data_IF_182174449122
#
_entry.id   IF_182174449122
#
_cell.length_a   1.000
_cell.length_b   1.000
_cell.length_c   1.000
_cell.angle_alpha   90.00
_cell.angle_beta   90.00
_cell.angle_gamma   90.00
#
_symmetry.space_group_name_H-M   'P 1'
#
loop_
_entity.id
_entity.type
_entity.pdbx_description
1 polymer ?
#
# COMPACT_ATOMS: atom_id res chain seq x y z
N UNK A 1 19.57 -10.40 -26.51
CA UNK A 1 21.07 -9.93 -25.88
C UNK A 1 21.99 -10.82 -25.81
N UNK A 2 23.08 -10.95 -26.54
CA UNK A 2 23.85 -12.22 -26.06
C UNK A 2 25.13 -12.33 -25.31
N UNK A 3 25.03 -12.57 -24.01
CA UNK A 3 25.68 -12.63 -23.29
C UNK A 3 27.39 -12.53 -23.15
N UNK A 4 27.53 -13.27 -24.08
CA UNK A 4 29.19 -13.22 -25.05
C UNK A 4 29.66 -11.68 -25.59
N UNK A 5 28.89 -11.43 -25.79
CA UNK A 5 29.37 -10.40 -26.42
C UNK A 5 29.56 -8.93 -25.57
N UNK A 6 28.66 -9.27 -24.09
CA UNK A 6 28.98 -7.65 -23.40
C UNK A 6 29.76 -7.91 -22.45
N UNK A 7 30.35 -9.61 -22.19
CA UNK A 7 31.33 -9.54 -21.57
C UNK A 7 32.86 -8.95 -21.66
N UNK A 8 32.99 -9.53 -22.96
CA UNK A 8 33.99 -8.53 -23.42
C UNK A 8 34.34 -6.90 -23.61
N UNK A 9 33.19 -6.37 -23.75
CA UNK A 9 32.63 -4.84 -23.78
C UNK A 9 33.14 -4.26 -22.19
N UNK A 10 32.61 -5.29 -21.39
CA UNK A 10 33.02 -4.09 -19.99
C UNK A 10 34.61 -4.79 -19.69
N UNK A 11 34.69 -5.79 -19.81
CA UNK A 11 36.09 -6.09 -19.52
C UNK A 11 37.17 -5.10 -20.21
N UNK A 12 36.81 -4.62 -21.36
CA UNK A 12 37.95 -3.92 -22.26
C UNK A 12 37.74 -2.13 -21.60
N UNK A 13 36.33 -2.09 -21.31
CA UNK A 13 35.76 -0.44 -20.75
C UNK A 13 36.51 -0.41 -19.57
N UNK A 14 36.70 -1.13 -18.20
CA UNK A 14 36.48 -1.22 -17.22
C UNK A 14 38.14 -1.85 -16.73
N UNK A 15 38.62 -2.48 -17.56
CA UNK A 15 40.10 -2.84 -17.13
C UNK A 15 39.92 -3.67 -16.12
N UNK A 16 38.87 -4.69 -15.95
CA UNK A 16 38.78 -5.51 -15.28
C UNK A 16 38.78 -7.21 -15.38
N UNK A 17 39.77 -7.73 -14.45
CA UNK A 17 39.33 -9.48 -14.62
C UNK A 17 38.10 -9.90 -15.41
N UNK A 18 38.18 -10.94 -16.36
CA UNK A 18 36.92 -11.69 -17.08
C UNK A 18 35.69 -11.89 -15.99
N UNK A 19 36.23 -12.65 -14.62
CA UNK A 19 35.00 -12.83 -13.92
C UNK A 19 34.74 -11.67 -13.36
N UNK A 20 35.15 -10.65 -12.65
CA UNK A 20 34.45 -9.39 -12.33
C UNK A 20 33.42 -8.74 -13.64
N UNK A 21 34.36 -9.33 -14.68
CA UNK A 21 32.97 -8.31 -16.02
C UNK A 21 31.53 -9.45 -16.16
N UNK A 22 31.80 -10.46 -16.10
CA UNK A 22 30.43 -11.76 -16.07
C UNK A 22 29.72 -11.73 -14.47
N UNK A 23 30.49 -11.21 -13.63
CA UNK A 23 29.83 -10.75 -12.25
C UNK A 23 28.63 -9.24 -12.66
N UNK A 24 29.30 -8.20 -13.14
CA UNK A 24 28.79 -7.33 -13.18
C UNK A 24 27.71 -7.31 -14.32
N UNK A 25 27.70 -8.15 -15.69
CA UNK A 25 26.84 -8.17 -16.77
C UNK A 25 25.52 -9.22 -15.75
N UNK A 26 25.90 -10.33 -15.31
CA UNK A 26 24.60 -11.07 -14.75
C UNK A 26 24.14 -9.94 -13.51
N UNK A 27 24.54 -9.66 -12.71
CA UNK A 27 23.93 -8.69 -11.79
C UNK A 27 23.36 -7.42 -13.29
N UNK A 28 23.72 -6.70 -13.86
CA UNK A 28 23.12 -5.97 -14.77
C UNK A 28 22.15 -6.67 -15.31
N UNK A 29 21.99 -7.84 -16.17
CA UNK A 29 20.88 -8.15 -16.11
C UNK A 29 19.75 -8.62 -15.52
N UNK A 30 20.15 -9.04 -14.20
CA UNK A 30 19.19 -9.53 -13.55
C UNK A 30 18.69 -8.45 -12.81
N UNK A 31 19.27 -6.97 -12.52
CA UNK A 31 18.39 -5.84 -12.63
C UNK A 31 17.41 -5.52 -13.34
N UNK A 32 17.82 -5.66 -14.52
CA UNK A 32 16.80 -5.30 -15.86
C UNK A 32 15.64 -6.04 -16.05
N UNK A 33 15.96 -7.64 -15.73
CA UNK A 33 14.87 -8.23 -16.04
C UNK A 33 13.85 -8.11 -14.51
N UNK A 34 14.56 -7.46 -13.45
CA UNK A 34 13.94 -7.20 -11.94
C UNK A 34 12.89 -6.25 -12.57
N UNK A 35 13.51 -4.85 -12.77
CA UNK A 35 12.75 -3.82 -12.90
C UNK A 35 11.71 -4.13 -14.06
N UNK A 36 11.59 -4.67 -15.80
CA UNK A 36 10.92 -5.17 -16.07
C UNK A 36 9.59 -5.93 -15.71
N UNK A 37 10.03 -7.02 -14.85
CA UNK A 37 9.03 -7.36 -13.98
C UNK A 37 8.43 -6.49 -12.86
N UNK A 38 8.72 -5.93 -12.35
CA UNK A 38 7.86 -4.53 -11.73
C UNK A 38 7.31 -3.75 -12.57
N UNK A 39 8.00 -3.72 -13.81
CA UNK A 39 7.26 -2.39 -14.38
C UNK A 39 5.32 -4.00 -15.08
N UNK A 40 5.89 -4.79 -15.46
CA UNK A 40 5.10 -5.36 -16.19
C UNK A 40 4.03 -5.80 -15.03
N UNK A 41 4.45 -6.17 -13.35
CA UNK A 41 3.46 -6.24 -12.78
C UNK A 41 2.75 -4.54 -12.38
N UNK A 42 3.86 -3.54 -12.14
CA UNK A 42 2.99 -2.50 -11.87
C UNK A 42 1.98 -2.09 -12.74
N UNK A 43 2.27 -2.54 -14.26
CA UNK A 43 0.79 -2.12 -15.34
C UNK A 43 -0.18 -3.54 -15.27
N UNK A 44 0.53 -4.67 -14.78
CA UNK A 44 -0.82 -5.48 -14.16
C UNK A 44 -2.17 -5.42 -13.39
N UNK A 45 -1.05 -4.14 -12.46
CA UNK A 45 -1.28 -4.13 -10.90
C UNK A 45 -2.37 -2.82 -11.16
N UNK A 46 -1.91 -2.27 -12.74
CA UNK A 46 -3.02 -0.66 -12.74
C UNK A 46 -4.01 -1.39 -13.39
N UNK A 47 -4.76 -2.18 -13.26
CA UNK A 47 -6.02 -2.21 -13.48
C UNK A 47 -7.02 -1.25 -13.50
N UNK A 48 -7.15 -0.42 -14.68
CA UNK A 48 -8.46 0.65 -15.18
C UNK A 48 -9.78 0.42 -14.31
N UNK A 49 -9.60 0.19 -12.78
CA UNK A 49 -10.84 0.61 -12.16
C UNK A 49 -11.15 1.95 -11.54
N UNK A 50 -11.73 3.02 -12.74
CA UNK A 50 -11.78 3.84 -11.97
C UNK A 50 -13.00 3.70 -10.90
N UNK A 51 -13.09 4.36 -10.09
CA UNK A 51 -13.28 4.29 -8.17
C UNK A 51 -14.75 3.19 -8.59
N UNK A 52 -14.75 2.61 -7.50
CA UNK A 52 -15.91 1.98 -7.39
C UNK A 52 -17.34 2.03 -6.48
N UNK A 53 -18.31 1.90 -6.14
CA UNK A 53 -19.44 2.15 -4.92
C UNK A 53 -19.38 0.89 -4.64
N UNK A 54 -19.01 1.08 -3.08
CA UNK A 54 -19.57 0.04 -2.00
C UNK A 54 -20.65 0.38 -1.16
N UNK A 55 -21.34 -0.48 -1.51
CA UNK A 55 -22.93 -0.78 -0.34
C UNK A 55 -22.99 -1.37 0.56
N UNK A 56 -22.78 -0.85 2.17
CA UNK A 56 -23.15 -1.50 2.92
C UNK A 56 -24.60 -1.33 4.12
N UNK A 57 -25.42 -2.72 3.57
CA UNK A 57 -26.46 -2.17 4.89
C UNK A 57 -26.26 -2.09 6.11
N UNK A 58 -27.69 -1.16 6.58
CA UNK A 58 -26.81 -0.58 7.97
C UNK A 58 -27.72 -1.70 8.96
N UNK A 59 -27.14 -1.88 10.12
CA UNK A 59 -28.00 -1.97 11.18
C UNK A 59 -29.40 -2.32 11.24
N UNK A 60 -30.52 -2.75 11.57
CA UNK A 60 -31.88 -2.28 11.32
C UNK A 60 -32.03 -1.58 12.77
N UNK A 61 -33.26 -0.71 12.35
CA UNK A 61 -33.30 0.12 13.11
C UNK A 61 -33.52 1.91 12.64
N UNK A 62 -34.22 2.65 13.66
CA UNK A 62 -34.39 3.59 13.17
C UNK A 62 -32.86 5.25 13.88
N UNK A 63 -32.12 5.47 13.09
CA UNK A 63 -30.72 5.56 13.39
C UNK A 63 -31.01 7.17 13.01
N UNK A 64 -30.47 8.34 14.13
CA UNK A 64 -30.29 9.74 13.60
C UNK A 64 -28.56 9.71 13.40
N UNK A 65 -29.08 10.29 12.28
CA UNK A 65 -27.71 10.42 11.52
C UNK A 65 -27.02 11.74 11.95
N UNK A 66 -25.21 11.79 12.55
CA UNK A 66 -24.58 12.62 13.01
C UNK A 66 -23.09 12.99 12.04
N UNK A 67 -22.28 13.90 12.19
CA UNK A 67 -21.12 14.03 11.15
C UNK A 67 -20.39 13.44 11.67
N UNK A 68 -20.05 12.89 13.17
CA UNK A 68 -19.08 12.47 14.14
C UNK A 68 -19.30 11.61 15.44
N UNK A 69 -18.88 10.63 15.35
CA UNK A 69 -18.85 10.05 16.66
C UNK A 69 -17.46 9.98 17.19
N UNK A 70 -17.34 10.49 18.30
CA UNK A 70 -15.82 11.07 18.61
C UNK A 70 -15.65 9.62 19.62
N UNK A 71 -15.94 9.53 20.71
CA UNK A 71 -16.02 8.50 21.54
C UNK A 71 -17.23 7.76 22.54
N UNK A 72 -17.96 6.55 22.32
CA UNK A 72 -18.56 6.21 23.33
C UNK A 72 -17.77 6.22 24.35
N UNK A 73 -18.48 5.89 26.00
CA UNK A 73 -17.78 5.33 26.84
C UNK A 73 -17.47 3.75 27.08
N UNK A 74 -18.35 2.93 26.59
CA UNK A 74 -18.56 1.61 26.14
C UNK A 74 -18.20 0.83 24.90
N UNK A 75 -17.53 0.23 24.56
CA UNK A 75 -17.60 -0.33 23.65
C UNK A 75 -17.94 -1.38 23.63
N UNK A 76 -19.22 -1.90 22.61
CA UNK A 76 -19.78 -3.06 23.06
C UNK A 76 -19.70 -4.24 21.18
N UNK A 77 -20.37 -5.45 21.64
CA UNK A 77 -20.19 -6.32 20.32
C UNK A 77 -21.70 -6.03 19.78
N UNK A 78 -21.56 -6.28 18.61
CA UNK A 78 -22.73 -6.34 17.53
C UNK A 78 -23.91 -6.59 18.16
N UNK A 79 -23.79 -7.79 18.70
CA UNK A 79 -25.24 -8.41 19.56
C UNK A 79 -25.84 -7.30 20.45
N UNK A 80 -24.76 -7.00 21.65
CA UNK A 80 -24.65 -6.26 22.54
C UNK A 80 -25.61 -4.82 22.25
N UNK A 81 -25.01 -4.18 21.37
CA UNK A 81 -25.33 -3.03 20.81
C UNK A 81 -27.15 -3.32 20.19
N UNK A 82 -27.08 -4.32 18.94
CA UNK A 82 -28.31 -4.35 18.58
C UNK A 82 -29.43 -5.06 20.38
N UNK A 83 -29.59 -5.39 21.29
CA UNK A 83 -30.26 -5.61 22.40
C UNK A 83 -30.63 -4.55 22.94
N UNK A 84 -29.17 -3.18 23.25
CA UNK A 84 -29.57 -2.07 23.79
C UNK A 84 -30.40 -1.33 23.35
N UNK A 85 -30.24 -0.94 21.53
CA UNK A 85 -30.69 -0.19 20.43
C UNK A 85 -32.17 -0.70 20.38
N UNK A 86 -32.71 -1.82 20.83
CA UNK A 86 -33.85 -1.97 20.38
C UNK A 86 -34.88 -0.87 20.81
N UNK A 87 -34.71 -0.21 22.49
CA UNK A 87 -35.47 0.59 23.61
C UNK A 87 -34.78 1.91 23.28
N UNK A 88 -34.11 2.09 22.09
CA UNK A 88 -33.34 3.59 22.60
C UNK A 88 -32.69 4.11 21.32
N UNK A 89 -33.12 5.71 21.11
CA UNK A 89 -32.44 6.34 20.00
C UNK A 89 -30.98 5.96 19.77
N UNK A 90 -30.71 5.71 18.72
CA UNK A 90 -29.69 5.56 17.60
C UNK A 90 -28.89 6.25 17.25
N UNK A 91 -27.52 6.61 17.05
CA UNK A 91 -26.96 7.35 16.35
C UNK A 91 -25.85 6.72 15.17
N UNK A 92 -26.13 7.36 13.92
CA UNK A 92 -25.30 6.75 13.48
C UNK A 92 -24.23 8.12 12.44
N UNK A 93 -23.16 7.48 12.23
CA UNK A 93 -22.09 8.09 11.64
C UNK A 93 -20.80 7.77 10.16
N UNK A 94 -20.89 7.72 9.39
CA UNK A 94 -19.92 7.17 8.38
C UNK A 94 -18.67 7.51 8.44
N UNK A 95 -17.66 6.62 9.52
CA UNK A 95 -16.29 6.85 9.47
C UNK A 95 -15.73 6.54 8.42
N UNK A 96 -14.32 7.08 8.33
CA UNK A 96 -13.25 6.39 6.97
C UNK A 96 -13.34 5.29 6.90
N UNK A 97 -13.13 4.58 8.17
CA UNK A 97 -12.80 2.72 8.29
C UNK A 97 -13.52 1.91 9.04
N UNK A 98 -15.00 2.48 9.38
CA UNK A 98 -15.95 1.87 10.06
C UNK A 98 -17.32 2.56 9.79
N UNK A 99 -18.33 2.13 9.60
CA UNK A 99 -19.91 2.72 10.45
C UNK A 99 -19.80 2.75 11.95
N UNK A 100 -20.06 3.61 12.29
CA UNK A 100 -19.91 4.30 14.11
C UNK A 100 -21.33 4.27 14.43
N UNK A 101 -21.61 3.42 15.31
CA UNK A 101 -23.34 3.39 16.03
C UNK A 101 -22.86 3.50 17.04
N UNK A 102 -24.24 4.55 17.72
CA UNK A 102 -24.38 4.88 19.30
C UNK A 102 -25.55 4.72 19.60
N UNK A 103 -25.58 4.39 21.37
CA UNK A 103 -26.71 4.60 22.01
C UNK A 103 -26.36 5.40 23.24
N UNK A 104 -27.34 6.14 23.90
CA UNK A 104 -27.22 6.43 25.30
C UNK A 104 -28.43 6.33 25.94
N UNK A 105 -27.73 5.78 27.38
CA UNK A 105 -28.82 4.75 28.04
C UNK A 105 -28.66 5.24 29.54
N UNK A 106 -29.27 5.81 30.09
CA UNK A 106 -28.66 5.80 31.78
C UNK A 106 -27.65 6.97 31.80
N UNK A 107 -27.38 8.11 30.77
CA UNK A 107 -26.19 8.69 30.90
C UNK A 107 -25.06 8.15 29.77
N UNK A 108 -24.99 6.88 29.95
CA UNK A 108 -23.82 6.29 29.08
C UNK A 108 -24.14 5.81 27.93
N UNK A 109 -22.92 6.43 27.22
CA UNK A 109 -22.58 6.35 25.94
C UNK A 109 -22.18 4.57 25.37
N UNK A 110 -23.15 4.03 24.78
CA UNK A 110 -22.87 2.89 24.57
C UNK A 110 -22.21 2.71 22.92
N UNK A 111 -21.07 2.44 22.11
CA UNK A 111 -20.41 2.34 20.86
C UNK A 111 -20.48 0.63 20.31
N UNK A 112 -20.63 0.83 18.91
CA UNK A 112 -20.21 -0.13 18.42
C UNK A 112 -20.06 -0.15 17.51
N UNK A 113 -18.51 -0.51 16.50
CA UNK A 113 -17.75 -0.29 15.47
C UNK A 113 -18.14 -1.08 14.11
N UNK A 114 -18.47 -0.72 13.30
CA UNK A 114 -19.05 -2.37 12.05
C UNK A 114 -17.68 -1.96 11.35
N UNK A 115 -16.85 -2.68 11.33
CA UNK A 115 -15.64 -2.32 10.67
C UNK A 115 -15.80 -2.64 9.27
N UNK A 116 -15.44 -1.86 8.48
CA UNK A 116 -15.70 -2.02 6.67
C UNK A 116 -13.92 -2.61 6.54
N UNK A 117 -14.26 -4.01 6.01
CA UNK A 117 -13.22 -4.34 5.79
C UNK A 117 -12.07 -3.18 4.50
N UNK A 118 -11.08 -3.05 4.31
CA UNK A 118 -10.14 -1.98 4.46
C UNK A 118 -10.16 -1.83 3.06
N UNK A 119 -10.44 0.10 2.73
CA UNK A 119 -10.15 0.09 1.31
C UNK A 119 -8.80 -0.51 1.37
N UNK A 120 -8.67 -1.11 0.01
CA UNK A 120 -7.13 -1.34 -0.52
C UNK A 120 -6.20 -0.39 -0.70
N UNK A 121 -5.26 -0.88 -0.51
CA UNK A 121 -3.94 0.09 -0.46
C UNK A 121 -4.07 0.58 -1.82
N UNK A 122 -3.75 2.41 -1.55
CA UNK A 122 -4.03 2.90 -2.66
C UNK A 122 -5.30 3.32 -3.63
N UNK A 123 -6.49 3.14 -2.31
CA UNK A 123 -7.86 3.80 -2.36
C UNK A 123 -8.18 4.32 -1.60
N UNK A 124 -8.95 5.40 -1.40
CA UNK A 124 -9.68 6.60 -0.38
C UNK A 124 -11.15 6.58 -0.82
N UNK A 125 -11.80 6.80 0.59
CA UNK A 125 -13.18 7.12 0.48
C UNK A 125 -13.21 8.54 0.33
N UNK A 126 -13.87 8.69 -1.63
CA UNK A 126 -14.29 10.14 -1.79
C UNK A 126 -15.35 10.81 -1.76
N UNK A 127 -16.66 9.77 -1.39
CA UNK A 127 -18.08 10.60 -0.73
C UNK A 127 -18.06 9.34 0.23
N UNK A 128 -19.12 9.85 0.39
CA UNK A 128 -19.98 8.70 1.98
C UNK A 128 -21.36 9.37 1.93
N UNK A 129 -22.73 8.95 1.42
CA UNK A 129 -24.02 8.82 2.03
C UNK A 129 -24.69 7.54 2.60
N UNK A 130 -25.96 7.97 3.00
CA UNK A 130 -26.79 7.24 3.37
C UNK A 130 -28.05 7.32 2.63
N UNK A 131 -28.68 6.56 1.66
CA UNK A 131 -29.50 5.99 1.47
C UNK A 131 -30.16 4.99 1.72
N UNK A 132 -31.69 4.79 1.76
CA UNK A 132 -32.54 3.98 2.17
C UNK A 132 -31.49 2.53 2.92
N UNK A 133 -31.47 2.96 4.15
CA UNK A 133 -31.05 2.14 5.32
C UNK A 133 -29.33 1.62 4.40
N UNK A 134 -29.10 2.04 3.22
CA UNK A 134 -28.04 1.74 3.18
C UNK A 134 -26.37 2.36 2.98
N UNK A 135 -25.60 2.18 3.71
CA UNK A 135 -24.59 2.91 3.44
C UNK A 135 -23.43 2.95 2.14
N UNK A 136 -23.37 4.06 0.97
CA UNK A 136 -22.94 4.36 -0.21
C UNK A 136 -21.96 5.14 0.02
N UNK A 137 -20.57 4.40 -0.17
CA UNK A 137 -19.46 4.46 -0.36
C UNK A 137 -19.09 4.66 -1.90
N UNK A 138 -18.75 5.90 -2.16
CA UNK A 138 -17.80 5.88 -3.72
C UNK A 138 -16.33 5.76 -3.06
N UNK A 139 -15.31 5.08 -3.46
CA UNK A 139 -14.18 4.69 -3.55
C UNK A 139 -13.21 5.21 -4.77
N UNK A 140 -12.67 6.30 -4.46
CA UNK A 140 -11.27 6.24 -5.69
C UNK A 140 -10.19 5.83 -5.52
N UNK A 141 -9.21 5.77 -6.39
CA UNK A 141 -8.26 5.35 -6.42
C UNK A 141 -6.89 6.98 -6.17
N UNK A 142 -6.36 6.49 -5.44
CA UNK A 142 -5.38 7.78 -5.00
C UNK A 142 -4.30 7.20 -6.20
N UNK A 143 -4.16 8.29 -7.32
CA UNK A 143 -3.72 8.32 -8.42
C UNK A 143 -1.56 8.65 -7.14
N UNK A 144 -1.45 9.47 -6.31
CA UNK A 144 -0.42 9.44 -5.89
C UNK A 144 0.23 8.68 -5.61
N UNK A 145 -0.47 8.05 -4.63
CA UNK A 145 0.30 6.83 -3.91
C UNK A 145 0.45 5.38 -4.37
N UNK A 146 -0.29 5.77 -5.60
CA UNK A 146 -0.36 4.50 -6.52
C UNK A 146 1.37 4.65 -7.77
N UNK A 147 1.00 6.28 -7.96
CA UNK A 147 2.28 6.92 -8.96
C UNK A 147 3.65 6.29 -7.99
N UNK A 148 3.72 6.90 -6.76
CA UNK A 148 5.05 6.33 -5.82
C UNK A 148 4.88 5.14 -5.34
N UNK A 149 3.78 4.50 -4.93
CA UNK A 149 4.82 3.11 -5.00
C UNK A 149 4.85 1.77 -6.02
N UNK A 150 4.49 1.93 -7.01
CA UNK A 150 4.38 1.66 -8.84
C UNK A 150 5.58 1.92 -9.36
N UNK A 151 6.04 3.21 -9.22
CA UNK A 151 7.13 4.08 -10.41
C UNK A 151 7.76 4.74 -9.44
N UNK A 152 7.74 5.22 -8.61
CA UNK A 152 8.68 6.08 -7.32
C UNK A 152 9.74 4.84 -6.79
N UNK A 153 9.09 4.28 -5.69
CA UNK A 153 10.14 2.56 -5.11
C UNK A 153 10.77 2.20 -6.05
N UNK A 154 10.61 1.62 -6.87
CA UNK A 154 11.11 0.79 -7.85
C UNK A 154 12.41 1.68 -8.63
N UNK A 155 11.91 3.22 -8.92
CA UNK A 155 12.90 3.94 -9.27
C UNK A 155 14.11 4.10 -7.98
N UNK A 156 13.33 4.85 -7.03
CA UNK A 156 14.49 4.48 -6.06
C UNK A 156 15.36 3.21 -5.88
N UNK A 157 14.72 2.41 -5.62
CA UNK A 157 15.63 1.06 -5.55
C UNK A 157 16.41 0.90 -6.63
N UNK A 158 16.39 1.48 -8.02
CA UNK A 158 17.19 1.34 -9.18
C UNK A 158 18.34 2.66 -8.40
N UNK A 159 17.89 3.73 -8.12
CA UNK A 159 18.77 4.58 -8.31
C UNK A 159 19.98 4.06 -7.02
N UNK A 160 18.90 3.19 -5.80
CA UNK A 160 19.88 3.01 -4.60
C UNK A 160 21.29 2.01 -5.43
N UNK A 161 20.98 1.25 -6.19
CA UNK A 161 21.88 -0.38 -6.84
C UNK A 161 22.55 0.17 -7.87
N UNK A 162 21.96 1.24 -8.83
CA UNK A 162 23.21 2.12 -9.16
C UNK A 162 24.36 3.14 -8.38
N UNK A 163 23.85 3.31 -7.32
CA UNK A 163 24.90 4.23 -6.98
C UNK A 163 25.56 3.04 -5.78
N UNK A 164 25.34 1.66 -5.48
CA UNK A 164 26.12 0.57 -4.98
C UNK A 164 27.15 0.00 -6.11
N UNK A 165 26.86 0.02 -7.36
CA UNK A 165 27.65 -0.52 -8.46
C UNK A 165 28.81 0.70 -8.27
N UNK A 166 28.14 2.04 -8.62
CA UNK A 166 29.39 3.05 -8.61
C UNK A 166 30.18 3.37 -7.72
N UNK A 167 30.00 3.02 -6.44
CA UNK A 167 30.29 3.15 -5.16
C UNK A 167 31.72 1.47 -5.34
N UNK A 168 31.36 0.55 -5.57
CA UNK A 168 32.59 -0.85 -5.92
C UNK A 168 32.84 -0.60 -7.20
N UNK A 169 32.89 0.30 -7.60
CA UNK A 169 34.04 0.97 -9.17
C UNK A 169 34.70 1.46 -8.59
N UNK A 170 34.64 2.66 -7.71
CA UNK A 170 35.88 3.80 -7.53
C UNK A 170 36.79 2.77 -6.29
N UNK A 171 36.25 1.79 -5.37
CA UNK A 171 37.22 1.59 -4.60
C UNK A 171 38.15 0.40 -5.48
N UNK A 172 37.84 -0.12 -6.43
CA UNK A 172 38.91 -1.11 -6.84
C UNK A 172 39.92 -0.37 -7.71
N UNK A 173 40.14 1.20 -7.74
CA UNK A 173 41.06 1.79 -8.67
C UNK A 173 42.01 2.83 -7.32
N UNK A 174 41.42 2.42 -5.93
CA UNK A 174 42.29 2.93 -4.81
C UNK A 174 43.05 2.00 -4.33
N UNK A 175 43.72 1.45 -4.87
CA UNK A 175 44.41 0.16 -4.30
C UNK A 175 44.80 0.82 -2.60
N UNK A 176 44.49 -0.32 -1.94
CA UNK A 176 44.76 -0.45 -0.48
C UNK A 176 43.88 -1.33 0.22
N UNK A 177 44.48 -3.00 0.11
CA UNK A 177 43.74 -3.26 1.45
C UNK A 177 43.03 -3.29 2.21
N UNK A 178 42.06 -4.68 2.43
CA UNK A 178 41.28 -5.59 3.31
C UNK A 178 39.76 -5.23 2.78
N UNK A 179 39.49 -6.42 2.54
CA UNK A 179 37.68 -7.49 2.24
C UNK A 179 36.79 -6.95 3.73
N UNK A 180 35.64 -6.71 3.19
CA UNK A 180 34.55 -8.02 3.99
C UNK A 180 33.03 -6.98 2.95
N UNK A 181 32.47 -8.49 2.78
CA UNK A 181 31.15 -8.38 1.95
C UNK A 181 29.95 -7.89 2.91
N UNK A 182 29.25 -7.26 2.06
CA UNK A 182 27.53 -7.84 2.18
C UNK A 182 26.82 -7.92 1.45
N UNK A 183 26.33 -9.30 0.48
CA UNK A 183 25.52 -8.96 -0.51
C UNK A 183 24.69 -10.27 0.30
N UNK A 184 23.18 -10.01 0.65
CA UNK A 184 22.15 -11.13 0.61
C UNK A 184 22.66 -12.24 1.76
N UNK A 185 22.39 -12.72 3.22
CA UNK A 185 21.82 -14.08 3.38
C UNK A 185 20.63 -13.86 2.85
#
# INVERSE_FOLDING_TARGET
MNMSALIPKFQKRLEIPRVNAVRRVVLFLFLSASFAATVALSVMLFPYTDGFTEKIPLLPGNHIRVQEILNGEVLVSRSQFLQIAKENVTFIALGKKAIVYMTKVGGVSYRYNEDIHHTRFGYFVSSQSIQNEIAIRKIKRDNVNMIISHVGIPLLILAILYLFIGVAQTRHVSGRDKVVFFLFV
#
